data_IF_007959286718
#
_entry.id   IF_007959286718
#
_cell.length_a   1.000
_cell.length_b   1.000
_cell.length_c   1.000
_cell.angle_alpha   90.00
_cell.angle_beta   90.00
_cell.angle_gamma   90.00
#
_symmetry.space_group_name_H-M   'P 1'
#
loop_
_entity.id
_entity.type
_entity.pdbx_description
1 polymer ?
#
# COMPACT_ATOMS: atom_id res chain seq x y z
N UNK A 1 0.80 17.08 18.52
CA UNK A 1 -0.72 17.24 18.36
C UNK A 1 -1.70 16.32 17.97
N UNK A 2 -3.00 16.97 17.93
CA UNK A 2 -4.12 15.73 17.04
C UNK A 2 -3.86 15.59 15.83
N UNK A 3 -3.67 16.16 14.97
CA UNK A 3 -3.31 16.14 13.56
C UNK A 3 -2.37 15.50 12.89
N UNK A 4 -1.08 15.17 14.38
CA UNK A 4 0.16 14.52 13.68
C UNK A 4 -0.25 12.75 14.60
N UNK A 5 -0.90 12.77 15.38
CA UNK A 5 -1.39 11.53 15.92
C UNK A 5 -2.63 10.75 14.94
N UNK A 6 -3.70 11.75 14.12
CA UNK A 6 -4.48 11.04 13.11
C UNK A 6 -3.58 10.74 12.12
N UNK A 7 -2.10 11.82 11.66
CA UNK A 7 -1.35 11.42 10.52
C UNK A 7 -0.36 10.29 10.72
N UNK A 8 0.07 9.86 12.05
CA UNK A 8 0.81 8.43 11.89
C UNK A 8 -0.39 7.49 12.06
N UNK A 9 -1.46 7.62 12.64
CA UNK A 9 -2.67 6.20 12.89
C UNK A 9 -2.96 6.29 11.31
N UNK A 10 -3.14 7.19 10.10
CA UNK A 10 -3.18 6.49 8.89
C UNK A 10 -2.18 6.13 8.00
N UNK A 11 -0.72 6.48 8.36
CA UNK A 11 0.71 6.20 8.36
C UNK A 11 0.35 4.33 8.37
N UNK A 12 0.42 4.16 9.80
CA UNK A 12 0.44 3.25 10.30
C UNK A 12 -0.67 2.00 9.91
N UNK A 13 -2.06 2.37 9.43
CA UNK A 13 -3.31 1.61 8.72
C UNK A 13 -3.06 1.11 7.56
N UNK A 14 -2.07 2.27 6.73
CA UNK A 14 -2.25 2.60 5.02
C UNK A 14 -0.85 0.82 4.72
N UNK A 15 0.16 1.26 6.00
CA UNK A 15 1.35 0.65 5.96
C UNK A 15 0.97 -1.10 6.30
N UNK A 16 -0.23 -1.18 7.26
CA UNK A 16 -0.66 -2.87 7.94
C UNK A 16 -1.85 -3.24 6.31
N UNK A 17 -2.54 -2.34 5.77
CA UNK A 17 -2.92 -2.86 4.34
C UNK A 17 -1.68 -3.12 3.12
N UNK A 18 -1.10 -2.37 3.06
CA UNK A 18 0.20 -3.18 2.01
C UNK A 18 1.36 -4.28 2.77
N UNK A 19 1.39 -4.35 4.07
CA UNK A 19 1.74 -5.32 4.47
C UNK A 19 1.34 -6.73 4.67
N UNK A 20 -0.10 -6.99 4.98
CA UNK A 20 -1.01 -8.07 4.87
C UNK A 20 -0.83 -8.45 3.93
N UNK A 21 -0.60 -8.40 2.51
CA UNK A 21 -0.94 -9.06 1.35
C UNK A 21 0.73 -9.72 0.97
N UNK A 22 1.73 -9.55 2.15
CA UNK A 22 2.96 -10.15 2.20
C UNK A 22 2.87 -11.69 2.59
N UNK A 23 2.19 -11.92 3.33
CA UNK A 23 1.46 -12.97 3.55
C UNK A 23 1.75 -14.07 2.16
N UNK A 24 1.05 -13.41 1.38
CA UNK A 24 0.88 -14.67 0.00
C UNK A 24 2.40 -14.57 -0.15
N UNK A 25 3.56 -14.21 -0.02
CA UNK A 25 4.76 -14.64 -0.54
C UNK A 25 5.18 -16.36 0.14
N UNK A 26 4.44 -16.72 1.42
CA UNK A 26 4.42 -18.32 1.44
C UNK A 26 4.14 -19.21 0.83
N UNK A 27 3.09 -19.22 0.20
CA UNK A 27 2.20 -20.40 -0.72
C UNK A 27 1.51 -19.45 -1.57
N UNK A 28 1.52 -20.54 -2.91
CA UNK A 28 0.60 -20.18 -4.12
C UNK A 28 -0.78 -20.26 -3.79
N UNK A 29 -1.25 -21.28 -2.75
CA UNK A 29 -2.89 -21.30 -2.19
C UNK A 29 -3.06 -19.71 -1.72
N UNK A 30 -2.01 -19.01 -1.07
CA UNK A 30 -2.45 -17.41 -0.78
C UNK A 30 -2.32 -16.69 -1.35
N UNK A 31 -1.66 -17.05 -2.61
CA UNK A 31 -1.90 -15.88 -3.51
C UNK A 31 -3.38 -16.30 -4.39
N UNK A 32 -3.49 -17.12 -4.72
CA UNK A 32 -4.63 -17.57 -5.08
C UNK A 32 -6.06 -16.99 -4.08
N UNK A 33 -6.01 -17.37 -3.23
CA UNK A 33 -6.91 -16.72 -2.41
C UNK A 33 -7.34 -15.18 -2.21
N UNK A 34 -5.96 -14.24 -2.35
CA UNK A 34 -6.11 -13.47 -2.57
C UNK A 34 -6.46 -12.22 -3.45
N UNK A 35 -6.12 -12.95 -4.77
CA UNK A 35 -6.43 -12.38 -6.34
C UNK A 35 -7.61 -13.13 -7.11
N UNK A 36 -7.95 -14.32 -6.81
CA UNK A 36 -9.09 -15.08 -7.25
C UNK A 36 -8.56 -15.67 -8.53
N UNK A 37 -7.53 -16.12 -8.48
CA UNK A 37 -6.66 -16.02 -10.22
C UNK A 37 -6.39 -17.76 -9.32
N UNK A 38 -6.33 -18.67 -10.32
CA UNK A 38 -5.11 -19.83 -10.26
C UNK A 38 -3.64 -19.89 -10.43
N UNK A 39 -3.03 -20.87 -10.14
CA UNK A 39 -1.60 -20.71 -10.62
C UNK A 39 -1.17 -21.49 -11.19
N UNK A 40 -1.29 -21.05 -12.30
CA UNK A 40 -1.19 -22.87 -13.60
C UNK A 40 -0.09 -23.39 -13.69
N UNK A 41 1.05 -22.37 -13.58
CA UNK A 41 2.47 -22.23 -13.88
C UNK A 41 3.32 -21.72 -12.53
N UNK A 42 4.73 -22.22 -12.60
CA UNK A 42 5.53 -21.60 -11.99
C UNK A 42 6.01 -20.07 -11.92
N UNK A 43 6.02 -19.35 -13.40
CA UNK A 43 6.33 -18.20 -13.75
C UNK A 43 5.55 -17.49 -13.22
N UNK A 44 3.89 -17.61 -13.67
CA UNK A 44 2.76 -16.97 -12.18
C UNK A 44 2.81 -17.10 -10.90
N UNK A 45 3.54 -17.87 -10.73
CA UNK A 45 3.41 -17.81 -8.85
C UNK A 45 4.51 -17.54 -8.61
N UNK A 46 5.86 -17.43 -9.17
CA UNK A 46 6.96 -16.69 -9.01
C UNK A 46 6.52 -15.50 -9.34
N UNK A 47 6.01 -14.89 -9.98
CA UNK A 47 5.86 -13.03 -10.59
C UNK A 47 4.53 -12.75 -9.21
N UNK A 48 3.55 -13.48 -9.16
CA UNK A 48 2.42 -13.46 -7.27
C UNK A 48 3.37 -12.99 -5.85
N UNK A 49 3.99 -14.46 -5.90
CA UNK A 49 4.75 -14.35 -5.10
C UNK A 49 5.71 -12.90 -4.62
N UNK A 50 7.02 -12.57 -5.44
CA UNK A 50 7.69 -11.85 -5.51
C UNK A 50 6.38 -10.60 -5.77
N UNK A 51 5.28 -10.31 -6.04
CA UNK A 51 4.49 -8.94 -5.78
C UNK A 51 4.27 -9.23 -4.20
N UNK A 52 3.75 -9.97 -3.42
CA UNK A 52 3.32 -10.21 -2.21
C UNK A 52 4.86 -9.42 -1.80
N UNK A 53 5.63 -9.96 -2.01
CA UNK A 53 7.03 -9.63 -0.81
C UNK A 53 7.43 -8.29 -1.64
N UNK A 54 7.34 -7.59 -2.36
CA UNK A 54 7.41 -5.93 -3.02
C UNK A 54 6.26 -5.39 -1.81
N UNK A 55 4.90 -5.54 -1.64
CA UNK A 55 3.96 -5.09 -0.81
C UNK A 55 4.21 -5.19 0.40
N UNK A 56 5.25 -6.48 1.36
CA UNK A 56 6.07 -6.39 1.96
C UNK A 56 6.87 -5.73 2.72
N UNK A 57 7.82 -5.30 1.77
CA UNK A 57 9.00 -4.10 1.67
C UNK A 57 8.37 -2.88 1.77
N UNK A 58 7.16 -2.88 0.95
CA UNK A 58 6.94 -0.86 0.73
C UNK A 58 5.60 -1.13 1.76
N UNK A 59 4.42 -1.86 2.86
CA UNK A 59 4.53 -1.14 4.14
C UNK A 59 5.31 -1.34 5.04
N UNK A 60 5.88 -2.21 5.59
CA UNK A 60 7.33 -2.76 6.51
C UNK A 60 7.92 -0.98 6.52
N UNK A 61 8.42 -0.78 5.32
CA UNK A 61 8.66 0.46 4.97
C UNK A 61 8.17 1.61 5.25
N UNK A 62 6.81 2.12 5.18
CA UNK A 62 5.97 3.06 5.43
C UNK A 62 5.71 2.79 6.84
N UNK A 63 5.62 1.79 7.48
CA UNK A 63 5.28 1.63 8.77
C UNK A 63 6.71 2.25 9.75
N UNK A 64 8.06 1.51 9.13
CA UNK A 64 9.57 2.73 9.71
C UNK A 64 9.39 3.64 9.78
N UNK A 65 8.98 4.46 8.09
CA UNK A 65 9.02 5.78 7.98
C UNK A 65 7.99 6.53 9.02
N UNK A 66 6.73 6.14 9.61
CA UNK A 66 6.01 6.53 10.29
C UNK A 66 7.44 7.11 11.57
N UNK A 67 7.69 6.46 12.43
CA UNK A 67 8.69 6.67 13.12
C UNK A 67 9.98 7.20 12.50
N UNK A 68 10.71 7.07 11.83
CA UNK A 68 11.80 7.46 11.22
C UNK A 68 12.13 8.58 10.08
N UNK A 69 11.21 9.97 10.39
CA UNK A 69 11.09 11.11 9.53
C UNK A 69 12.38 10.92 8.55
N UNK A 70 13.38 10.27 8.58
CA UNK A 70 13.89 11.02 7.08
C UNK A 70 13.97 9.92 6.59
N UNK A 71 13.48 8.52 6.30
CA UNK A 71 12.83 7.43 5.13
C UNK A 71 11.28 8.08 5.58
N UNK A 72 10.85 9.19 5.51
CA UNK A 72 9.02 8.84 5.24
C UNK A 72 8.88 9.11 4.21
N UNK A 73 9.64 10.32 3.56
CA UNK A 73 9.31 11.12 2.45
C UNK A 73 9.54 9.54 1.17
N UNK A 74 10.80 9.28 1.27
CA UNK A 74 10.52 7.93 0.02
C UNK A 74 9.62 7.06 0.22
N UNK A 75 9.47 6.33 1.54
CA UNK A 75 8.26 5.25 1.75
C UNK A 75 7.29 5.86 1.77
N UNK A 76 6.71 7.10 1.86
CA UNK A 76 5.31 7.50 1.73
C UNK A 76 5.10 6.99 -0.51
N UNK A 77 6.24 7.99 -0.51
CA UNK A 77 6.14 8.10 -2.39
C UNK A 77 6.29 6.42 -2.75
N UNK A 78 6.92 5.31 -2.47
CA UNK A 78 6.88 4.08 -3.39
C UNK A 78 5.32 3.76 -2.71
N UNK A 79 4.64 3.71 -1.39
CA UNK A 79 3.71 3.32 -1.08
C UNK A 79 2.63 4.06 -2.33
N UNK A 80 2.40 5.17 -2.32
CA UNK A 80 2.06 6.08 -3.30
C UNK A 80 1.82 5.65 -4.75
N UNK A 81 3.10 5.51 -5.11
CA UNK A 81 3.11 4.79 -6.41
C UNK A 81 2.91 3.51 -6.64
N UNK A 82 3.11 2.12 -5.55
CA UNK A 82 2.80 1.30 -5.69
C UNK A 82 1.05 0.79 -5.81
N UNK A 83 0.37 1.89 -4.82
CA UNK A 83 -1.46 1.61 -5.29
C UNK A 83 -1.67 2.56 -6.16
N UNK A 84 -1.13 4.03 -6.85
CA UNK A 84 -1.76 4.56 -7.76
C UNK A 84 -1.37 3.44 -9.30
N UNK A 85 0.05 2.96 -9.20
CA UNK A 85 0.14 1.96 -10.65
C UNK A 85 -0.77 0.57 -10.48
N UNK A 86 -1.02 0.53 -9.14
CA UNK A 86 -2.06 -0.87 -9.46
C UNK A 86 -3.49 -0.51 -9.95
N UNK A 87 -4.06 0.89 -9.19
CA UNK A 87 -5.24 1.49 -9.99
C UNK A 87 -4.79 1.68 -11.34
N UNK A 88 -3.92 2.23 -11.86
CA UNK A 88 -4.13 2.66 -13.32
C UNK A 88 -4.12 1.15 -14.37
N UNK A 89 -3.05 0.36 -13.85
CA UNK A 89 -2.93 -1.25 -14.50
C UNK A 89 -4.49 -1.27 -14.37
N UNK A 90 -5.28 -1.48 -13.63
CA UNK A 90 -6.44 -2.27 -13.68
C UNK A 90 -7.49 -1.37 -14.76
N UNK A 91 -7.17 0.36 -14.45
CA UNK A 91 -7.88 0.85 -16.11
C UNK A 91 -7.80 0.40 -17.06
N UNK A 92 -6.41 0.14 -17.45
CA UNK A 92 -5.49 -0.43 -19.17
C UNK A 92 -5.72 -1.43 -19.48
N UNK A 93 -5.64 -2.39 -18.48
CA UNK A 93 -6.24 -4.26 -18.87
C UNK A 93 -7.37 -4.65 -18.84
N UNK A 94 -8.35 -4.28 -18.75
CA UNK A 94 -9.88 -4.17 -18.40
C UNK A 94 -10.73 -5.26 -17.27
N UNK A 95 -11.85 -5.62 -18.24
CA UNK A 95 -12.45 -6.00 -16.75
C UNK A 95 -11.45 -7.31 -15.57
N UNK A 96 -11.76 -7.17 -14.29
CA UNK A 96 -11.09 -7.90 -13.51
C UNK A 96 -12.03 -8.79 -12.47
N UNK A 97 -11.98 -9.51 -11.95
CA UNK A 97 -12.20 -10.84 -10.77
C UNK A 97 -12.83 -10.02 -9.75
N UNK A 98 -13.29 -10.28 -8.97
CA UNK A 98 -14.13 -9.81 -7.52
C UNK A 98 -13.29 -9.37 -6.62
N UNK A 99 -12.06 -10.09 -6.54
CA UNK A 99 -11.19 -10.17 -5.72
C UNK A 99 -10.02 -9.24 -6.01
N UNK A 100 -9.56 -8.88 -7.20
CA UNK A 100 -9.28 -7.99 -7.75
C UNK A 100 -9.46 -6.33 -7.56
N UNK A 101 -10.90 -6.48 -8.01
CA UNK A 101 -11.86 -5.49 -7.90
C UNK A 101 -11.76 -4.17 -6.15
N UNK A 102 -11.57 -5.61 -5.76
CA UNK A 102 -11.40 -5.51 -3.61
C UNK A 102 -10.57 -4.86 -3.90
N UNK A 103 -9.35 -5.84 -4.07
CA UNK A 103 -7.95 -4.86 -3.79
C UNK A 103 -7.60 -3.52 -4.43
N UNK A 104 -8.36 -3.36 -5.73
CA UNK A 104 -8.48 -1.88 -6.34
C UNK A 104 -9.30 -1.11 -5.18
N UNK A 105 -10.44 -1.72 -4.62
CA UNK A 105 -11.21 -0.31 -3.68
C UNK A 105 -10.24 0.12 -3.00
N UNK A 106 -9.39 -1.02 -2.07
CA UNK A 106 -8.83 -0.96 -0.80
C UNK A 106 -7.60 -0.17 -1.16
N UNK A 107 -6.54 -0.01 -1.97
CA UNK A 107 -5.85 0.81 -2.52
C UNK A 107 -6.32 2.11 -3.12
N UNK A 108 -7.66 2.31 -3.31
CA UNK A 108 -8.29 3.62 -3.64
C UNK A 108 -8.21 4.67 -2.43
N UNK A 109 -8.93 3.17 -1.52
CA UNK A 109 -9.13 3.96 0.21
C UNK A 109 -8.08 4.40 0.84
N UNK A 110 -6.47 3.21 0.82
CA UNK A 110 -5.45 3.42 1.41
C UNK A 110 -4.77 5.26 0.83
N UNK A 111 -4.71 4.83 -0.86
CA UNK A 111 -4.26 6.52 -1.21
C UNK A 111 -4.70 7.57 -0.39
N UNK A 112 -6.21 7.81 -0.53
CA UNK A 112 -6.70 8.59 -0.21
C UNK A 112 -6.58 8.83 1.26
N UNK A 113 -6.11 7.75 2.12
CA UNK A 113 -6.08 7.91 3.72
C UNK A 113 -4.34 8.83 3.89
N UNK A 114 -3.38 8.36 2.58
CA UNK A 114 -2.23 8.53 2.36
C UNK A 114 -2.04 9.99 2.43
N UNK A 115 -3.03 10.87 1.53
CA UNK A 115 -2.96 11.48 1.02
C UNK A 115 -3.23 12.73 2.04
N UNK A 116 -4.05 12.60 3.04
CA UNK A 116 -4.65 13.33 3.90
C UNK A 116 -3.43 13.10 4.98
N UNK A 117 -3.06 12.11 5.42
CA UNK A 117 -1.87 11.81 6.34
C UNK A 117 -0.58 12.87 6.10
N UNK A 118 -0.42 12.64 4.43
CA UNK A 118 0.57 13.83 3.73
C UNK A 118 -0.08 15.43 4.31
N UNK A 119 -1.23 15.55 4.33
CA UNK A 119 -1.71 16.88 4.00
C UNK A 119 -1.85 17.80 5.38
N UNK A 120 -2.15 16.49 6.71
CA UNK A 120 -2.44 16.84 7.90
C UNK A 120 -0.80 17.27 8.18
N UNK A 121 0.23 16.19 8.35
CA UNK A 121 1.70 16.34 8.17
C UNK A 121 2.20 17.71 7.79
N UNK A 122 2.14 18.16 7.00
CA UNK A 122 2.30 19.16 5.88
C UNK A 122 2.01 20.74 6.63
N UNK A 123 0.74 20.62 7.94
CA UNK A 123 0.58 21.39 7.99
C UNK A 123 0.87 21.97 9.47
N UNK A 124 1.22 21.02 9.99
CA UNK A 124 2.05 20.67 11.50
C UNK A 124 3.80 21.49 11.25
N UNK A 125 4.32 21.51 9.90
CA UNK A 125 5.27 21.86 9.79
C UNK A 125 5.20 23.54 9.30
N UNK A 126 4.40 24.45 9.10
CA UNK A 126 3.79 25.53 8.51
C UNK A 126 3.90 26.25 9.86
N UNK A 127 5.46 27.28 9.99
CA UNK A 127 5.25 28.49 11.23
C UNK A 127 3.77 29.01 11.49
N UNK A 128 3.80 29.11 12.65
CA UNK A 128 2.63 30.02 13.00
C UNK A 128 2.43 31.47 12.01
N UNK A 129 1.89 31.49 11.01
CA UNK A 129 2.24 32.89 10.91
C UNK A 129 1.62 34.30 12.30
N UNK A 130 2.41 34.61 12.09
CA UNK A 130 2.99 35.93 13.12
C UNK A 130 2.13 37.20 13.15
#
# INVERSE_FOLDING_TARGET
MWADRIARALLVGVGLVNLAPGAAVLSASRVESLYGVRVGDADLELLLRHRAALLAIVGGGLLAGTFVPSIRVPTVAAAATSMGSYIALTAAVGPMNSQSSRVRAVDVGALAALAVAVGLGSRSLRPAAG
#
